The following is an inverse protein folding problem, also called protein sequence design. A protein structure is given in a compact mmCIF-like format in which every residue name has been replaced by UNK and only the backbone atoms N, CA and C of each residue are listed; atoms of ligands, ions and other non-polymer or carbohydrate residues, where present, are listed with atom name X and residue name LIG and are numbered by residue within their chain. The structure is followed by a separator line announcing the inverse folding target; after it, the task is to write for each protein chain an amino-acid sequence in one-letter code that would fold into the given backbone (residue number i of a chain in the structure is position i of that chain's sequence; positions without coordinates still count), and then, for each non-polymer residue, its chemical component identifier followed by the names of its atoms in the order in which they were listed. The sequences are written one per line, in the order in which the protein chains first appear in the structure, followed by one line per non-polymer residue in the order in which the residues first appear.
data_IF_946838268975
#
_entry.id   IF_946838268975
#
_cell.length_a   1.000
_cell.length_b   1.000
_cell.length_c   1.000
_cell.angle_alpha   90.00
_cell.angle_beta   90.00
_cell.angle_gamma   90.00
#
_symmetry.space_group_name_H-M   'P 1'
#
loop_
_entity.id
_entity.type
_entity.pdbx_description
1 polymer ?
#
# COMPACT_ATOMS: atom_id res chain seq x y z
N UNK A 1 -5.79 -61.93 17.08
CA UNK A 1 -6.14 -61.74 18.80
C UNK A 1 -6.57 -61.07 18.86
N UNK A 2 -7.96 -61.06 19.41
CA UNK A 2 -9.04 -60.89 20.33
C UNK A 2 -8.71 -59.74 21.77
N UNK A 3 -9.29 -59.04 21.84
CA UNK A 3 -11.26 -59.33 21.99
C UNK A 3 -11.51 -57.94 22.57
N UNK A 4 -12.54 -57.17 22.04
CA UNK A 4 -13.89 -56.97 22.64
C UNK A 4 -13.35 -56.29 24.05
N UNK A 5 -14.22 -54.97 24.58
CA UNK A 5 -15.93 -54.89 25.07
C UNK A 5 -16.50 -53.99 24.19
N UNK A 6 -17.96 -54.08 23.61
CA UNK A 6 -18.86 -52.71 23.66
C UNK A 6 -19.81 -52.88 24.44
N UNK A 7 -21.07 -52.20 24.70
CA UNK A 7 -22.46 -52.33 25.22
C UNK A 7 -22.52 -51.30 26.22
N UNK A 8 -23.58 -50.72 26.11
CA UNK A 8 -25.49 -50.43 25.41
C UNK A 8 -25.60 -48.93 25.76
N UNK A 9 -26.56 -48.22 25.41
CA UNK A 9 -27.37 -48.94 24.72
C UNK A 9 -28.50 -48.37 25.18
N UNK A 10 -29.12 -47.20 24.85
CA UNK A 10 -30.54 -47.15 24.99
C UNK A 10 -31.75 -46.21 23.96
N UNK A 11 -32.15 -47.05 22.75
CA UNK A 11 -33.72 -46.79 22.37
C UNK A 11 -34.56 -46.13 23.74
N UNK A 12 -35.51 -44.85 22.81
CA UNK A 12 -36.10 -44.66 22.19
C UNK A 12 -37.91 -43.91 21.92
N UNK A 13 -38.23 -43.11 20.70
CA UNK A 13 -39.27 -43.02 19.95
C UNK A 13 -40.12 -42.40 21.07
N UNK A 14 -40.66 -40.97 20.79
CA UNK A 14 -42.11 -40.38 20.24
C UNK A 14 -43.21 -40.43 21.19
N UNK A 15 -44.05 -39.18 21.47
CA UNK A 15 -45.28 -39.39 21.06
C UNK A 15 -46.15 -37.40 20.94
N UNK A 16 -47.30 -38.24 20.28
CA UNK A 16 -47.83 -36.89 19.68
C UNK A 16 -48.72 -35.86 20.60
N UNK A 17 -49.01 -34.67 20.74
CA UNK A 17 -50.02 -33.85 20.77
C UNK A 17 -51.30 -34.07 22.01
N UNK A 18 -51.28 -33.35 23.41
CA UNK A 18 -52.77 -32.56 23.06
C UNK A 18 -52.60 -31.46 23.95
N UNK A 19 -53.56 -30.40 23.55
CA UNK A 19 -54.16 -29.10 23.84
C UNK A 19 -54.36 -28.58 25.21
N UNK A 20 -53.87 -27.41 25.68
CA UNK A 20 -54.67 -26.68 25.68
C UNK A 20 -54.50 -25.02 26.75
N UNK A 21 -54.57 -23.97 26.14
CA UNK A 21 -54.53 -22.37 26.65
C UNK A 21 -53.42 -22.00 27.20
N UNK A 22 -52.71 -21.04 27.60
CA UNK A 22 -53.18 -19.55 27.11
C UNK A 22 -51.88 -18.80 27.02
N UNK A 23 -52.43 -17.13 25.89
CA UNK A 23 -51.57 -16.35 25.97
C UNK A 23 -50.04 -16.46 26.05
N UNK A 24 -49.34 -16.16 24.86
CA UNK A 24 -48.48 -15.23 24.35
C UNK A 24 -48.19 -13.55 23.74
N UNK A 25 -48.20 -12.81 24.86
CA UNK A 25 -47.98 -11.35 24.09
C UNK A 25 -47.33 -11.24 22.71
N UNK A 26 -47.70 -10.68 21.78
CA UNK A 26 -47.91 -10.00 20.28
C UNK A 26 -46.47 -8.97 20.79
N UNK A 27 -45.32 -9.49 20.09
CA UNK A 27 -43.82 -8.65 20.33
C UNK A 27 -43.84 -8.22 19.15
N UNK A 28 -44.53 -7.17 18.14
CA UNK A 28 -44.55 -6.47 16.56
C UNK A 28 -43.45 -5.91 16.58
N UNK A 29 -42.21 -6.66 15.77
CA UNK A 29 -41.20 -6.61 15.50
C UNK A 29 -41.54 -5.40 14.26
N UNK A 30 -41.16 -3.98 14.62
CA UNK A 30 -41.28 -2.88 13.88
C UNK A 30 -39.92 -3.07 13.28
N UNK A 31 -40.31 -3.57 11.79
CA UNK A 31 -39.08 -3.15 10.99
C UNK A 31 -38.73 -1.79 10.76
N UNK A 32 -37.62 -1.47 11.33
CA UNK A 32 -36.97 -0.43 11.30
C UNK A 32 -36.07 -0.42 9.84
N UNK A 33 -37.17 0.09 8.70
CA UNK A 33 -36.57 0.15 7.68
C UNK A 33 -35.38 1.83 7.56
N UNK A 34 -34.48 1.63 7.81
CA UNK A 34 -33.12 2.54 7.54
C UNK A 34 -33.00 2.07 6.32
N UNK A 35 -34.10 3.14 5.19
CA UNK A 35 -33.72 3.34 4.05
C UNK A 35 -32.59 4.68 3.99
N UNK A 36 -31.47 3.74 3.28
CA UNK A 36 -30.24 4.47 3.13
C UNK A 36 -30.26 5.58 2.03
N UNK A 37 -30.50 7.07 2.47
CA UNK A 37 -30.78 7.77 1.54
C UNK A 37 -29.01 7.91 0.90
N UNK A 38 -29.04 7.32 -0.55
CA UNK A 38 -27.18 7.17 -1.23
C UNK A 38 -27.20 8.68 -1.59
N UNK A 39 -28.19 9.41 -1.32
CA UNK A 39 -27.67 10.74 -1.76
C UNK A 39 -27.38 11.97 -0.66
N UNK A 40 -27.58 11.60 0.47
CA UNK A 40 -26.69 12.48 1.77
C UNK A 40 -25.39 12.61 1.63
N UNK A 41 -24.96 14.23 2.03
CA UNK A 41 -23.48 14.08 2.60
C UNK A 41 -22.69 13.24 3.26
N UNK A 42 -22.35 12.27 3.29
CA UNK A 42 -21.64 11.42 3.57
C UNK A 42 -20.05 12.48 4.44
N UNK A 43 -20.59 13.18 5.28
CA UNK A 43 -19.31 13.71 6.05
C UNK A 43 -18.11 12.55 6.98
N UNK A 44 -16.98 12.93 6.73
CA UNK A 44 -16.05 12.38 7.37
C UNK A 44 -16.46 12.12 9.14
N UNK A 45 -17.57 12.85 10.04
CA UNK A 45 -18.16 12.62 10.81
C UNK A 45 -19.06 10.77 10.44
N UNK A 46 -19.37 11.02 9.53
CA UNK A 46 -20.53 9.66 9.21
C UNK A 46 -20.13 8.52 9.58
N UNK A 47 -18.62 8.32 8.32
CA UNK A 47 -17.71 7.25 8.81
C UNK A 47 -16.93 7.16 9.81
N UNK A 48 -16.63 8.16 10.52
CA UNK A 48 -16.54 7.98 12.24
C UNK A 48 -17.44 7.36 12.69
N UNK A 49 -18.58 7.97 12.93
CA UNK A 49 -19.48 7.57 13.63
C UNK A 49 -20.16 5.84 13.41
N UNK A 50 -19.83 5.74 12.35
CA UNK A 50 -20.42 3.89 12.16
C UNK A 50 -19.04 3.37 12.75
N UNK A 51 -18.13 3.96 12.80
CA UNK A 51 -16.80 3.37 13.36
C UNK A 51 -16.92 3.19 15.17
N UNK A 52 -17.73 4.23 15.89
CA UNK A 52 -17.92 4.46 17.30
C UNK A 52 -18.84 3.40 17.74
N UNK A 53 -19.66 2.71 16.59
CA UNK A 53 -20.37 1.66 17.38
C UNK A 53 -20.04 0.50 17.06
N UNK A 54 -19.04 0.07 16.22
CA UNK A 54 -18.59 -1.28 16.41
C UNK A 54 -17.40 -1.42 16.62
N UNK A 55 -16.13 -0.60 17.38
CA UNK A 55 -14.83 -0.70 17.95
C UNK A 55 -14.41 0.21 18.66
N UNK A 56 -14.46 -0.78 19.97
CA UNK A 56 -14.02 0.41 21.20
C UNK A 56 -12.34 0.85 20.94
N UNK A 57 -11.65 1.34 19.84
CA UNK A 57 -10.36 2.10 19.73
C UNK A 57 -10.38 3.67 19.85
N UNK A 58 -9.92 4.14 21.22
CA UNK A 58 -9.66 5.12 20.85
C UNK A 58 -9.07 6.24 20.03
N UNK A 59 -8.11 5.11 19.43
CA UNK A 59 -7.05 5.88 18.74
C UNK A 59 -7.47 6.49 17.42
N UNK A 60 -8.22 5.47 17.05
CA UNK A 60 -9.20 6.18 15.47
C UNK A 60 -10.33 7.40 15.82
N UNK A 61 -10.65 7.41 16.89
CA UNK A 61 -11.19 8.65 17.29
C UNK A 61 -10.73 9.87 17.06
N UNK A 62 -9.33 9.56 18.19
CA UNK A 62 -7.96 11.24 17.92
C UNK A 62 -7.53 11.06 16.41
N UNK A 63 -7.52 9.83 15.61
CA UNK A 63 -6.85 10.00 14.02
C UNK A 63 -8.33 11.09 13.51
N UNK A 64 -9.45 10.52 13.61
CA UNK A 64 -11.01 11.57 13.42
C UNK A 64 -10.71 13.04 13.70
N UNK A 65 -10.74 13.20 14.82
CA UNK A 65 -10.68 14.05 15.48
C UNK A 65 -9.37 15.48 14.76
N UNK A 66 -8.25 14.55 14.48
CA UNK A 66 -7.27 14.86 14.24
C UNK A 66 -7.47 15.70 12.61
N UNK A 67 -8.19 14.72 12.36
CA UNK A 67 -8.66 15.04 10.48
C UNK A 67 -9.97 16.58 10.75
N UNK A 68 -10.91 15.83 11.48
CA UNK A 68 -11.79 17.27 11.52
C UNK A 68 -11.28 18.58 12.04
N UNK A 69 -10.36 18.55 12.78
CA UNK A 69 -9.54 19.72 13.23
C UNK A 69 -8.45 20.45 12.24
N UNK A 70 -8.44 19.62 10.82
CA UNK A 70 -7.51 19.95 9.99
C UNK A 70 -8.50 20.82 8.91
N UNK A 71 -9.94 20.64 9.07
CA UNK A 71 -11.04 21.34 8.48
C UNK A 71 -12.11 20.54 7.81
N UNK A 72 -13.04 21.00 7.30
CA UNK A 72 -14.12 20.35 6.30
C UNK A 72 -13.56 19.39 5.61
N UNK A 73 -12.39 18.77 5.41
CA UNK A 73 -12.06 17.65 4.23
C UNK A 73 -12.99 16.90 3.78
N UNK A 74 -14.25 17.43 2.86
CA UNK A 74 -15.15 17.08 1.74
C UNK A 74 -14.32 15.35 1.28
N UNK A 75 -14.69 14.50 1.89
CA UNK A 75 -14.40 13.45 1.34
C UNK A 75 -14.73 12.98 -0.43
N UNK A 76 -13.95 13.53 -1.63
CA UNK A 76 -14.37 13.62 -2.64
C UNK A 76 -14.83 11.82 -3.34
N UNK A 77 -13.92 10.81 -2.17
CA UNK A 77 -14.57 9.68 -2.78
C UNK A 77 -15.41 9.16 -2.45
N UNK A 78 -16.42 8.56 -3.82
CA UNK A 78 -17.75 8.16 -4.02
C UNK A 78 -18.05 6.87 -2.96
N UNK A 79 -18.87 6.75 -2.43
CA UNK A 79 -19.58 5.53 -1.55
C UNK A 79 -20.63 4.44 -2.84
N UNK A 80 -19.70 3.42 -2.76
CA UNK A 80 -20.12 2.48 -3.43
C UNK A 80 -20.98 1.26 -2.68
N UNK A 81 -22.32 1.03 -3.61
CA UNK A 81 -22.88 -0.49 -2.86
C UNK A 81 -21.72 -1.62 -3.59
N UNK A 82 -22.07 -2.75 -2.80
CA UNK A 82 -21.68 -4.02 -3.10
C UNK A 82 -22.01 -4.71 -4.25
N UNK A 83 -23.17 -4.25 -4.56
CA UNK A 83 -24.08 -4.89 -6.13
C UNK A 83 -23.39 -4.04 -6.96
N UNK A 84 -23.37 -2.84 -6.89
CA UNK A 84 -22.31 -1.67 -7.55
C UNK A 84 -20.90 -2.66 -8.29
N UNK A 85 -20.45 -2.87 -7.63
CA UNK A 85 -18.95 -3.39 -7.35
C UNK A 85 -18.87 -4.90 -8.02
N UNK A 86 -20.20 -5.57 -7.25
CA UNK A 86 -19.88 -6.62 -7.97
C UNK A 86 -20.17 -7.07 -9.70
N UNK A 87 -21.40 -5.49 -9.98
CA UNK A 87 -21.84 -5.71 -11.10
C UNK A 87 -20.42 -5.35 -12.15
N UNK A 88 -19.90 -4.56 -11.72
CA UNK A 88 -18.52 -3.82 -12.49
C UNK A 88 -17.39 -4.50 -12.44
N UNK A 89 -17.57 -5.99 -11.43
CA UNK A 89 -16.27 -6.78 -11.76
C UNK A 89 -16.86 -8.38 -12.01
N UNK A 90 -18.03 -8.35 -12.87
CA UNK A 90 -18.14 -9.36 -12.97
C UNK A 90 -18.85 -10.52 -12.40
N UNK A 91 -18.84 -10.11 -11.26
CA UNK A 91 -19.24 -11.00 -9.81
C UNK A 91 -17.77 -11.14 -9.30
N UNK A 92 -16.66 -10.37 -9.16
CA UNK A 92 -15.08 -10.51 -8.68
C UNK A 92 -14.69 -11.99 -9.56
N UNK A 93 -14.77 -12.03 -10.73
CA UNK A 93 -14.31 -13.09 -11.52
C UNK A 93 -13.12 -13.36 -11.86
N UNK A 94 -12.79 -14.70 -11.66
CA UNK A 94 -11.03 -14.75 -11.37
C UNK A 94 -10.45 -14.39 -12.96
N UNK A 95 -10.94 -13.77 -13.75
CA UNK A 95 -10.27 -13.69 -15.16
C UNK A 95 -9.85 -11.99 -14.66
N UNK A 96 -10.91 -11.43 -14.24
CA UNK A 96 -10.49 -9.70 -14.00
C UNK A 96 -9.63 -9.93 -12.51
N UNK A 97 -8.96 -10.62 -12.49
CA UNK A 97 -8.07 -10.78 -11.04
C UNK A 97 -6.68 -10.09 -11.50
N UNK A 98 -6.09 -8.87 -10.76
CA UNK A 98 -4.90 -8.17 -11.11
C UNK A 98 -3.78 -8.76 -10.23
N UNK A 99 -4.49 -8.90 -8.87
CA UNK A 99 -3.75 -9.64 -8.28
C UNK A 99 -3.81 -9.76 -6.72
N UNK A 100 -3.65 -10.40 -6.09
CA UNK A 100 -3.46 -11.05 -4.43
C UNK A 100 -2.33 -11.04 -3.69
N UNK A 101 -2.59 -10.55 -2.58
CA UNK A 101 -1.28 -10.15 -1.44
C UNK A 101 -2.15 -10.67 -0.18
N UNK A 102 -1.21 -9.67 0.81
CA UNK A 102 -1.50 -9.86 2.52
C UNK A 102 -2.74 -8.56 2.85
N UNK A 103 -3.21 -7.79 1.90
CA UNK A 103 -3.95 -6.86 2.17
C UNK A 103 -5.24 -7.17 1.13
N UNK A 104 -5.42 -8.78 0.46
CA UNK A 104 -7.15 -9.17 -0.07
C UNK A 104 -6.16 -8.59 -1.65
N UNK A 105 -7.52 -9.37 -2.47
CA UNK A 105 -7.38 -9.56 -3.64
C UNK A 105 -7.95 -8.20 -4.77
N UNK A 106 -7.48 -8.13 -5.90
CA UNK A 106 -7.85 -6.58 -6.92
C UNK A 106 -8.08 -7.09 -8.11
N UNK A 107 -9.39 -6.54 -7.97
CA UNK A 107 -10.02 -6.79 -9.83
C UNK A 107 -10.00 -5.78 -10.90
N UNK A 108 -10.17 -5.77 -12.23
CA UNK A 108 -10.09 -4.72 -12.79
C UNK A 108 -11.95 -4.83 -12.77
N UNK A 109 -12.29 -3.22 -12.90
CA UNK A 109 -13.45 -3.15 -12.99
C UNK A 109 -14.29 -2.23 -14.13
N UNK A 110 -15.32 -2.05 -14.84
CA UNK A 110 -15.39 -1.44 -15.22
C UNK A 110 -16.72 -0.59 -14.44
N UNK A 111 -17.26 0.42 -13.65
CA UNK A 111 -18.24 1.13 -13.24
C UNK A 111 -18.97 2.52 -14.27
N UNK A 112 -20.39 1.51 -14.67
CA UNK A 112 -20.91 2.65 -15.58
C UNK A 112 -21.26 3.84 -15.33
N UNK A 113 -21.67 3.69 -14.16
CA UNK A 113 -22.00 4.95 -13.37
C UNK A 113 -21.71 6.13 -13.86
N UNK A 114 -19.77 5.82 -13.56
CA UNK A 114 -19.28 7.11 -14.02
C UNK A 114 -18.37 6.79 -15.30
N UNK A 115 -18.47 6.06 -16.43
CA UNK A 115 -17.81 5.55 -17.15
C UNK A 115 -16.61 5.28 -17.12
N UNK A 116 -16.04 4.62 -16.16
CA UNK A 116 -14.68 4.62 -16.12
C UNK A 116 -14.01 3.09 -15.49
N UNK A 117 -13.02 2.42 -15.94
CA UNK A 117 -12.25 1.10 -15.61
C UNK A 117 -11.54 1.65 -14.41
N UNK A 118 -11.78 0.57 -13.66
CA UNK A 118 -11.20 0.59 -12.00
C UNK A 118 -10.50 -0.09 -11.51
N UNK A 119 -9.30 -0.65 -10.52
CA UNK A 119 -8.85 -1.50 -9.75
C UNK A 119 -10.19 -1.66 -8.48
N UNK A 120 -10.81 -2.82 -8.33
CA UNK A 120 -11.62 -2.72 -6.75
C UNK A 120 -10.83 -3.80 -5.98
N UNK A 121 -10.19 -3.10 -4.85
CA UNK A 121 -9.46 -3.82 -3.90
C UNK A 121 -10.31 -4.44 -2.99
N UNK A 122 -10.60 -5.85 -2.73
CA UNK A 122 -11.07 -6.11 -1.94
C UNK A 122 -10.81 -6.76 -0.52
N UNK A 123 -10.69 -6.06 0.39
CA UNK A 123 -9.78 -6.46 1.75
C UNK A 123 -10.75 -7.46 1.93
N UNK A 124 -9.61 -8.52 2.48
CA UNK A 124 -9.56 -9.92 3.29
C UNK A 124 -10.55 -9.66 4.70
N UNK A 125 -11.41 -11.01 4.71
CA UNK A 125 -12.81 -10.61 5.55
C UNK A 125 -11.76 -11.33 6.87
N UNK A 126 -11.20 -11.80 7.16
CA UNK A 126 -10.52 -12.49 7.84
C UNK A 126 -10.02 -11.46 9.09
N UNK A 127 -10.15 -10.57 9.98
CA UNK A 127 -9.48 -9.93 11.09
C UNK A 127 -9.80 -8.65 11.40
N UNK A 128 -9.25 -8.20 12.65
CA UNK A 128 -9.29 -6.97 12.62
C UNK A 128 -8.02 -5.54 11.79
N UNK A 129 -7.23 -6.21 11.22
CA UNK A 129 -6.32 -6.03 10.63
C UNK A 129 -6.93 -5.49 9.15
N UNK A 130 -7.53 -5.86 8.27
CA UNK A 130 -7.80 -5.74 7.03
C UNK A 130 -8.98 -4.53 7.34
N UNK A 131 -9.47 -4.30 8.46
CA UNK A 131 -10.56 -3.62 8.83
C UNK A 131 -10.10 -2.51 9.17
N UNK A 132 -8.72 -2.26 9.75
CA UNK A 132 -7.76 -1.07 10.55
C UNK A 132 -7.45 -0.44 8.93
N UNK A 133 -6.59 -1.30 8.39
CA UNK A 133 -6.13 -1.06 7.12
C UNK A 133 -6.80 -0.09 5.93
N UNK A 134 -8.15 -0.79 5.58
CA UNK A 134 -9.26 -0.13 5.44
C UNK A 134 -9.68 1.07 5.76
N UNK A 135 -9.57 1.47 6.68
CA UNK A 135 -9.92 3.03 7.19
C UNK A 135 -9.06 3.80 7.58
N UNK A 136 -7.77 3.23 7.44
CA UNK A 136 -6.19 3.99 7.29
C UNK A 136 -6.49 4.70 5.97
N UNK A 137 -6.90 3.65 4.78
CA UNK A 137 -6.53 4.00 3.63
C UNK A 137 -7.66 5.34 3.21
N UNK A 138 -8.55 4.59 3.34
CA UNK A 138 -10.03 5.37 3.46
C UNK A 138 -9.38 7.30 4.02
N UNK A 139 -8.81 7.29 5.02
CA UNK A 139 -8.85 8.29 5.54
C UNK A 139 -7.54 8.95 4.79
N UNK A 140 -6.73 8.38 5.05
CA UNK A 140 -5.64 9.04 4.28
C UNK A 140 -5.45 9.54 2.87
N UNK A 141 -5.69 8.90 2.00
CA UNK A 141 -6.11 9.23 0.45
C UNK A 141 -7.77 10.11 0.18
N UNK A 142 -8.49 10.27 1.26
CA UNK A 142 -9.20 11.50 1.35
C UNK A 142 -8.59 12.74 2.08
N UNK A 143 -6.73 12.69 2.45
CA UNK A 143 -6.44 13.86 2.80
C UNK A 143 -5.46 14.45 1.93
N UNK A 144 -4.80 13.52 1.12
CA UNK A 144 -3.64 13.34 -0.05
C UNK A 144 -3.89 13.22 -1.30
N UNK A 145 -3.57 14.68 -2.33
CA UNK A 145 -3.97 14.20 -3.91
C UNK A 145 -2.88 14.75 -4.25
N UNK A 146 -1.78 14.04 -4.95
CA UNK A 146 -0.50 14.41 -5.79
C UNK A 146 -0.42 13.40 -7.09
N UNK A 147 -0.02 14.08 -8.14
CA UNK A 147 0.19 12.98 -9.11
C UNK A 147 0.94 11.56 -9.16
N UNK A 148 1.44 11.90 -8.20
CA UNK A 148 2.37 10.76 -7.81
C UNK A 148 2.02 9.97 -6.85
N UNK A 149 0.67 10.03 -6.57
CA UNK A 149 -0.20 8.94 -5.60
C UNK A 149 -1.26 8.25 -5.95
N UNK A 150 -1.98 7.27 -6.21
CA UNK A 150 -2.30 6.59 -6.56
C UNK A 150 -4.10 7.33 -5.83
N UNK A 151 -4.94 7.83 -7.13
CA UNK A 151 -6.28 8.08 -6.75
C UNK A 151 -7.44 7.51 -5.89
N UNK A 152 -7.56 7.41 -5.31
CA UNK A 152 -9.08 6.78 -4.50
C UNK A 152 -10.16 7.45 -5.20
N UNK A 153 -10.72 6.59 -6.10
CA UNK A 153 -11.94 6.80 -6.73
C UNK A 153 -13.87 6.62 -5.83
N UNK A 154 -13.23 5.82 -4.70
CA UNK A 154 -14.62 5.41 -4.00
C UNK A 154 -14.23 4.31 -2.90
N UNK A 155 -14.96 4.15 -2.21
CA UNK A 155 -14.93 2.76 -1.41
C UNK A 155 -16.55 2.31 -1.32
N UNK A 156 -16.46 1.00 -0.84
CA UNK A 156 -17.87 0.00 -0.38
C UNK A 156 -17.27 -0.44 1.27
N UNK A 157 -18.90 0.27 1.86
CA UNK A 157 -18.74 -0.32 3.71
C UNK A 157 -20.12 -1.00 4.06
N UNK A 158 -20.47 -1.37 2.82
CA UNK A 158 -21.62 -2.69 3.06
C UNK A 158 -21.68 -3.57 3.79
N UNK A 159 -22.43 -3.52 4.93
CA UNK A 159 -22.26 -4.72 6.12
C UNK A 159 -20.51 -4.75 6.49
N UNK A 160 -20.28 -6.13 5.97
CA UNK A 160 -19.21 -6.52 6.42
C UNK A 160 -18.16 -6.28 5.25
N UNK A 161 -18.60 -5.85 4.33
CA UNK A 161 -17.82 -5.86 2.86
C UNK A 161 -16.87 -4.46 2.93
N UNK A 162 -15.63 -4.52 3.07
CA UNK A 162 -14.88 -3.70 2.62
C UNK A 162 -13.96 -3.42 1.37
N UNK A 163 -14.38 -2.53 0.55
CA UNK A 163 -13.62 -2.86 -0.77
C UNK A 163 -13.01 -1.57 -0.84
N UNK A 164 -12.03 -0.83 -1.44
CA UNK A 164 -11.64 0.02 -1.89
C UNK A 164 -11.29 0.49 -3.69
N UNK A 165 -11.83 1.37 -4.55
CA UNK A 165 -11.71 1.78 -5.76
C UNK A 165 -10.64 2.57 -6.42
N UNK A 166 -9.96 2.46 -7.22
CA UNK A 166 -8.98 2.93 -7.70
C UNK A 166 -9.07 3.33 -8.41
N UNK A 167 -8.47 4.46 -9.14
CA UNK A 167 -7.96 4.89 -10.92
C UNK A 167 -7.15 3.07 -11.06
N UNK A 168 -7.52 2.78 -12.60
CA UNK A 168 -6.54 1.65 -13.15
C UNK A 168 -5.39 2.08 -13.17
N UNK A 169 -4.22 1.54 -13.15
CA UNK A 169 -3.19 1.63 -13.40
C UNK A 169 -2.53 -0.10 -14.50
N UNK A 170 -2.49 1.01 -16.13
CA UNK A 170 -2.27 -0.41 -16.75
C UNK A 170 -1.26 -1.08 -16.76
N UNK A 171 -0.04 -0.79 -16.48
CA UNK A 171 1.17 -1.18 -16.62
C UNK A 171 1.55 -2.08 -15.02
N UNK A 172 0.43 -2.13 -14.28
CA UNK A 172 0.21 -2.64 -13.09
C UNK A 172 2.03 -2.14 -11.97
N UNK A 173 2.18 -3.09 -11.78
CA UNK A 173 3.59 -2.71 -10.51
C UNK A 173 4.56 -2.98 -11.28
N UNK A 174 5.75 -1.81 -10.00
CA UNK A 174 6.93 -1.92 -10.65
C UNK A 174 7.91 -3.10 -10.82
N UNK A 175 8.08 -4.03 -9.27
CA UNK A 175 8.31 -5.44 -9.65
C UNK A 175 8.31 -5.92 -10.99
N UNK A 176 6.57 -5.96 -11.46
CA UNK A 176 6.55 -7.18 -12.52
C UNK A 176 7.47 -6.50 -13.53
N UNK A 177 7.75 -5.18 -13.83
CA UNK A 177 8.77 -4.69 -15.42
C UNK A 177 10.15 -4.70 -14.43
N UNK A 178 10.64 -5.25 -13.70
CA UNK A 178 12.11 -5.51 -12.77
C UNK A 178 12.68 -6.61 -12.61
N UNK A 179 11.90 -7.10 -11.11
CA UNK A 179 12.32 -8.05 -10.38
C UNK A 179 11.55 -9.41 -10.79
N UNK A 180 10.26 -9.59 -11.48
CA UNK A 180 9.16 -10.69 -12.46
C UNK A 180 9.19 -10.43 -13.82
N UNK A 181 10.04 -9.86 -14.56
CA UNK A 181 10.13 -9.54 -15.72
C UNK A 181 10.10 -10.83 -16.37
N UNK A 182 9.18 -11.47 -17.05
CA UNK A 182 9.05 -12.56 -18.50
C UNK A 182 10.28 -12.45 -19.31
N UNK A 183 10.70 -13.81 -19.51
CA UNK A 183 12.08 -13.92 -20.82
C UNK A 183 12.22 -12.82 -22.21
N UNK A 184 10.55 -12.73 -22.13
CA UNK A 184 9.98 -11.94 -23.77
C UNK A 184 9.94 -10.67 -23.97
N UNK A 185 9.89 -10.26 -22.47
CA UNK A 185 9.48 -8.76 -22.45
C UNK A 185 10.74 -7.90 -21.96
N UNK A 186 10.60 -6.52 -22.67
CA UNK A 186 11.72 -6.02 -23.00
C UNK A 186 12.21 -5.02 -20.94
N UNK A 187 13.12 -5.02 -20.60
CA UNK A 187 13.68 -4.38 -19.37
C UNK A 187 13.14 -2.80 -19.47
N UNK A 188 12.85 -2.56 -18.35
CA UNK A 188 13.35 -0.94 -18.71
C UNK A 188 14.29 -0.25 -18.86
N UNK A 189 14.49 0.98 -19.42
CA UNK A 189 15.57 1.32 -20.17
C UNK A 189 16.10 2.05 -18.53
N UNK A 190 17.33 2.87 -18.60
CA UNK A 190 18.26 3.54 -17.71
C UNK A 190 17.37 4.95 -16.99
N UNK A 191 16.77 5.86 -18.08
CA UNK A 191 16.49 6.63 -18.10
C UNK A 191 14.71 6.56 -17.49
N UNK A 192 13.97 5.69 -18.12
CA UNK A 192 12.41 4.88 -17.56
C UNK A 192 12.45 5.08 -16.06
N UNK A 193 13.78 3.90 -15.45
CA UNK A 193 13.87 3.98 -14.35
C UNK A 193 14.07 4.63 -13.53
N UNK A 194 15.01 5.80 -13.81
CA UNK A 194 15.18 7.12 -13.16
C UNK A 194 14.14 7.59 -12.55
N UNK A 195 13.05 7.94 -13.98
CA UNK A 195 12.01 8.77 -14.33
C UNK A 195 11.10 8.37 -13.24
N UNK A 196 10.97 6.56 -13.10
CA UNK A 196 9.64 6.03 -12.00
C UNK A 196 10.80 6.27 -10.22
N UNK A 197 11.76 6.36 -10.19
CA UNK A 197 12.65 6.88 -8.90
C UNK A 197 12.20 8.15 -8.22
N UNK A 198 12.21 9.21 -9.29
CA UNK A 198 11.91 10.35 -9.33
C UNK A 198 10.62 10.72 -8.74
N UNK A 199 9.55 10.08 -9.52
CA UNK A 199 8.38 10.30 -9.25
C UNK A 199 7.64 9.94 -8.18
N UNK A 200 8.15 8.52 -7.81
CA UNK A 200 8.18 7.71 -6.13
C UNK A 200 8.90 8.69 -5.55
N UNK A 201 9.94 9.22 -5.74
CA UNK A 201 10.14 10.32 -4.62
C UNK A 201 9.60 11.25 -4.38
N UNK A 202 9.23 12.10 -5.63
CA UNK A 202 8.16 13.31 -5.61
C UNK A 202 6.75 12.96 -4.78
N UNK A 203 5.82 11.59 -4.93
CA UNK A 203 5.43 11.33 -4.32
C UNK A 203 5.16 10.98 -2.54
N UNK A 204 6.67 10.61 -2.29
CA UNK A 204 7.02 10.51 -0.73
C UNK A 204 7.53 11.57 -0.44
N UNK A 205 7.93 12.84 -0.83
CA UNK A 205 8.51 14.29 -0.82
C UNK A 205 7.13 14.79 0.00
N UNK A 206 6.26 14.61 -1.48
CA UNK A 206 4.58 15.61 -1.11
C UNK A 206 3.74 14.82 0.50
N UNK A 207 4.60 13.68 1.01
CA UNK A 207 3.50 13.23 1.93
C UNK A 207 4.20 13.30 3.00
N UNK A 208 6.04 14.02 3.25
CA UNK A 208 6.78 14.08 4.48
C UNK A 208 6.65 15.79 4.29
N UNK A 209 6.45 16.75 3.16
CA UNK A 209 7.13 17.70 3.58
C UNK A 209 5.96 18.25 3.07
N UNK A 210 4.70 18.30 2.23
CA UNK A 210 3.72 19.40 1.72
C UNK A 210 2.24 18.71 2.53
N UNK A 211 1.98 17.35 2.83
CA UNK A 211 0.82 17.30 3.83
C UNK A 211 1.20 18.11 4.90
N UNK A 212 -0.53 18.10 5.46
CA UNK A 212 -0.55 19.11 6.64
C UNK A 212 -1.45 18.03 7.52
N UNK A 213 -1.68 17.49 8.51
CA UNK A 213 0.27 16.68 9.20
C UNK A 213 0.84 15.86 8.38
N UNK A 214 2.31 16.09 8.45
CA UNK A 214 3.08 14.99 7.67
C UNK A 214 2.50 13.82 7.57
N UNK A 215 2.83 13.23 6.65
CA UNK A 215 2.41 11.30 6.78
C UNK A 215 3.61 10.49 6.26
N UNK A 216 3.76 9.26 7.16
CA UNK A 216 4.75 8.74 6.98
C UNK A 216 3.88 6.90 5.75
N UNK A 217 4.78 6.81 4.91
CA UNK A 217 4.04 6.20 4.24
C UNK A 217 4.64 4.29 4.50
N UNK A 218 5.46 3.97 5.28
CA UNK A 218 5.87 2.87 5.84
C UNK A 218 6.10 1.68 5.16
N UNK A 219 5.36 1.55 4.40
CA UNK A 219 5.40 0.53 3.32
C UNK A 219 5.88 0.43 1.92
N UNK A 220 7.20 1.30 1.77
CA UNK A 220 8.03 1.90 0.47
C UNK A 220 8.30 0.94 -0.34
N UNK A 221 7.94 -0.07 -1.15
CA UNK A 221 8.88 -1.05 -1.52
C UNK A 221 8.34 -0.96 -3.53
N UNK A 222 8.91 -2.09 -3.95
CA UNK A 222 8.15 -1.81 -5.91
C UNK A 222 7.21 -2.30 -5.92
N UNK A 223 6.62 -3.06 -4.96
CA UNK A 223 4.90 -3.83 -5.23
C UNK A 223 4.16 -2.42 -5.35
N UNK A 224 4.44 -1.91 -4.41
CA UNK A 224 3.50 -0.66 -3.97
C UNK A 224 3.75 0.81 -4.83
N UNK A 225 4.45 0.65 -5.86
CA UNK A 225 4.73 1.76 -7.13
C UNK A 225 4.11 1.10 -8.16
N UNK A 226 2.57 1.46 -8.82
CA UNK A 226 1.96 1.07 -9.99
C UNK A 226 2.31 2.10 -10.72
N UNK A 227 2.12 1.55 -12.22
CA UNK A 227 2.59 2.54 -13.68
C UNK A 227 1.31 2.81 -14.35
N UNK A 228 1.17 3.87 -14.78
CA UNK A 228 0.40 4.53 -15.95
C UNK A 228 0.89 3.96 -17.25
N UNK A 229 -0.26 4.01 -18.30
CA UNK A 229 0.48 4.34 -19.40
C UNK A 229 1.18 4.47 -20.11
N UNK A 230 1.93 5.78 -19.78
CA UNK A 230 3.18 6.11 -19.45
C UNK A 230 4.51 5.98 -18.89
N UNK A 231 4.22 4.43 -18.12
CA UNK A 231 5.24 4.34 -16.75
C UNK A 231 5.32 5.46 -16.40
N UNK A 232 4.59 6.51 -15.71
CA UNK A 232 4.54 7.47 -14.51
C UNK A 232 4.04 6.51 -13.55
N UNK A 233 4.82 6.81 -11.88
CA UNK A 233 4.88 5.64 -10.57
C UNK A 233 4.03 6.77 -9.94
N UNK A 234 3.22 5.98 -9.30
CA UNK A 234 2.17 6.48 -8.42
C UNK A 234 2.36 5.48 -7.41
N UNK A 235 2.34 5.89 -5.71
CA UNK A 235 2.42 4.95 -4.52
C UNK A 235 0.79 4.65 -4.33
N UNK A 236 0.96 3.72 -3.66
CA UNK A 236 -0.71 2.95 -3.40
C UNK A 236 0.15 2.04 -2.25
N UNK A 237 -1.56 1.18 -1.61
CA UNK A 237 -1.38 0.66 -0.55
C UNK A 237 -1.12 1.68 0.86
N UNK A 238 -2.18 2.75 1.32
CA UNK A 238 -2.25 3.68 2.31
C UNK A 238 -2.58 2.96 3.52
N UNK A 239 -2.50 1.60 3.51
CA UNK A 239 -3.51 0.65 4.72
C UNK A 239 -2.01 1.07 5.96
N UNK A 240 -0.84 1.00 6.08
CA UNK A 240 0.09 0.90 7.06
C UNK A 240 0.18 2.62 7.35
N UNK A 241 0.01 3.09 6.70
CA UNK A 241 0.27 4.81 6.67
C UNK A 241 0.42 5.60 7.81
N UNK A 242 0.76 6.70 8.23
CA UNK A 242 1.05 7.21 9.84
C UNK A 242 0.78 8.81 9.45
N UNK A 243 0.15 9.42 10.58
CA UNK A 243 0.34 10.96 10.37
C UNK A 243 1.46 10.88 11.56
N UNK A 244 2.57 11.39 10.85
CA UNK A 244 3.83 12.13 11.56
C UNK A 244 3.20 12.75 12.57
N UNK A 245 4.96 12.45 13.34
CA UNK A 245 4.94 13.38 15.06
C UNK A 245 4.05 14.74 14.67
N UNK A 246 3.23 14.84 15.67
CA UNK A 246 2.63 16.16 15.96
C UNK A 246 2.92 16.87 17.42
N UNK A 247 2.92 18.25 17.88
CA UNK A 247 3.21 18.65 19.11
C UNK A 247 4.25 18.63 19.61
N UNK A 248 5.05 18.81 18.64
CA UNK A 248 6.87 18.86 19.66
C UNK A 248 7.69 17.53 19.84
N UNK A 249 6.97 16.34 19.42
CA UNK A 249 7.43 15.06 19.32
C UNK A 249 8.31 15.22 18.39
N UNK A 250 9.41 14.27 18.36
CA UNK A 250 10.23 13.93 16.72
C UNK A 250 10.18 12.47 16.47
N UNK A 251 9.38 11.88 16.77
CA UNK A 251 9.06 10.21 16.37
C UNK A 251 7.42 9.68 16.47
N UNK A 252 7.03 8.81 15.63
CA UNK A 252 5.79 8.49 15.99
C UNK A 252 6.06 6.68 16.94
N UNK A 253 6.14 6.61 18.21
CA UNK A 253 5.77 5.26 18.52
C UNK A 253 5.18 4.31 18.11
N UNK A 254 5.02 3.05 17.53
CA UNK A 254 4.14 2.29 16.72
C UNK A 254 4.34 0.94 16.92
N UNK A 255 3.46 0.06 17.00
CA UNK A 255 4.47 -1.62 16.70
C UNK A 255 5.19 -1.61 15.03
N UNK A 256 6.11 -2.10 15.25
CA UNK A 256 6.98 -2.74 13.88
C UNK A 256 5.74 -3.02 12.84
N UNK A 257 5.46 -2.77 11.59
CA UNK A 257 5.12 -3.56 10.56
C UNK A 257 5.66 -2.52 9.33
N UNK A 258 5.38 -3.02 8.34
CA UNK A 258 6.27 -3.34 6.98
C UNK A 258 6.90 -4.49 6.19
N UNK A 259 7.56 -4.16 4.92
CA UNK A 259 7.96 -5.55 4.35
C UNK A 259 9.62 -5.45 4.97
N UNK A 260 9.35 -6.86 5.27
CA UNK A 260 10.79 -7.35 5.37
C UNK A 260 12.29 -6.78 4.42
N UNK A 261 12.88 -6.59 4.52
CA UNK A 261 14.09 -6.03 3.49
C UNK A 261 13.77 -4.40 3.17
N UNK A 262 12.76 -4.22 3.90
CA UNK A 262 12.61 -2.50 3.32
C UNK A 262 12.81 -1.75 4.69
N UNK A 263 12.38 -1.99 5.85
CA UNK A 263 12.42 -1.84 7.36
C UNK A 263 13.73 -1.17 7.52
N UNK A 264 13.43 0.33 8.02
CA UNK A 264 14.77 1.00 8.26
C UNK A 264 15.88 0.02 9.90
N UNK A 265 16.71 0.32 10.30
CA UNK A 265 17.37 -0.38 11.53
C UNK A 265 17.10 -0.19 12.68
N UNK A 266 16.88 1.26 12.96
CA UNK A 266 15.83 2.04 14.03
C UNK A 266 14.95 1.83 14.27
N UNK A 267 14.06 1.78 13.44
CA UNK A 267 12.58 1.77 13.34
C UNK A 267 12.11 -0.02 13.63
N UNK A 268 13.44 -0.79 13.49
CA UNK A 268 13.14 -2.39 13.12
C UNK A 268 13.10 -2.78 14.92
N UNK A 269 14.65 -1.73 15.38
CA UNK A 269 15.31 -2.20 16.76
C UNK A 269 13.97 -1.69 17.98
N UNK A 270 13.94 -0.30 17.89
CA UNK A 270 13.33 0.64 18.25
C UNK A 270 11.55 0.90 18.69
N UNK A 271 11.06 0.83 17.29
CA UNK A 271 9.75 0.89 16.90
C UNK A 271 8.97 2.47 16.70
N UNK A 272 10.17 3.03 16.70
CA UNK A 272 9.97 4.68 16.48
C UNK A 272 10.15 4.94 14.75
N UNK A 273 8.84 5.17 14.78
CA UNK A 273 8.92 5.23 12.88
C UNK A 273 9.08 6.94 12.55
N UNK A 274 10.25 7.49 12.04
CA UNK A 274 9.87 8.64 11.56
C UNK A 274 9.98 9.14 9.63
N UNK A 275 9.66 10.10 9.42
CA UNK A 275 10.29 10.37 7.61
C UNK A 275 11.08 9.64 7.13
N UNK A 276 12.54 9.53 7.90
CA UNK A 276 13.89 9.04 7.49
C UNK A 276 13.73 7.79 7.47
N UNK A 277 12.93 6.93 7.99
CA UNK A 277 11.99 5.53 8.08
C UNK A 277 11.65 5.13 6.19
N UNK A 278 11.13 5.91 5.72
CA UNK A 278 10.86 5.95 4.38
C UNK A 278 11.54 6.44 3.86
N UNK A 279 12.48 7.08 4.07
CA UNK A 279 13.93 7.21 3.04
C UNK A 279 14.95 6.15 3.25
N UNK A 280 14.85 5.72 3.81
CA UNK A 280 15.80 3.92 4.12
C UNK A 280 14.94 3.11 2.76
N UNK A 281 13.95 3.14 2.96
CA UNK A 281 13.06 2.01 2.11
C UNK A 281 12.85 2.76 0.61
N UNK A 282 13.22 3.92 0.62
CA UNK A 282 13.10 4.54 -0.78
C UNK A 282 14.70 3.83 -1.18
N UNK A 283 15.73 4.19 -0.48
CA UNK A 283 17.42 3.80 -0.99
C UNK A 283 17.38 2.37 -0.85
N UNK A 284 16.55 1.18 -0.42
CA UNK A 284 16.02 -0.27 -1.09
C UNK A 284 15.86 -0.26 -2.18
N UNK A 285 14.72 0.24 -2.70
CA UNK A 285 14.13 -0.02 -3.89
C UNK A 285 14.87 0.83 -4.82
N UNK A 286 15.13 1.79 -4.31
CA UNK A 286 16.43 3.03 -5.44
C UNK A 286 17.35 1.57 -6.02
N UNK A 287 18.08 1.25 -5.13
CA UNK A 287 18.96 -0.14 -4.89
C UNK A 287 18.67 -1.11 -6.14
N UNK A 288 17.07 -1.72 -5.61
CA UNK A 288 16.59 -2.54 -6.76
C UNK A 288 16.55 -2.47 -8.17
N UNK A 289 16.03 -0.64 -8.70
CA UNK A 289 16.11 -0.11 -9.92
C UNK A 289 17.33 -0.19 -10.35
N UNK A 290 18.72 -0.52 -9.31
CA UNK A 290 20.40 0.00 -10.14
C UNK A 290 20.18 -0.98 -10.41
N UNK A 291 19.83 -2.26 -9.59
CA UNK A 291 20.33 -3.37 -9.98
C UNK A 291 19.55 -4.78 -10.63
N UNK A 292 18.35 -4.64 -10.32
CA UNK A 292 17.41 -5.35 -11.02
C UNK A 292 17.70 -6.91 -10.24
N UNK A 293 17.90 -6.23 -8.86
CA UNK A 293 17.61 -7.28 -7.58
C UNK A 293 16.92 -7.25 -6.64
N UNK A 294 16.14 -8.60 -6.10
CA UNK A 294 15.05 -8.25 -5.08
C UNK A 294 16.04 -7.71 -3.75
N UNK A 295 14.71 -7.07 -3.00
CA UNK A 295 15.81 -6.73 -1.15
C UNK A 295 15.64 -7.68 -0.65
N UNK A 296 15.11 -8.95 -0.61
CA UNK A 296 15.44 -9.86 -0.12
C UNK A 296 15.26 -11.08 -1.45
N UNK A 297 16.29 -12.18 -1.30
CA UNK A 297 16.33 -12.95 -2.63
C UNK A 297 16.76 -14.06 -1.79
N UNK A 298 15.53 -15.17 -1.76
CA UNK A 298 15.86 -16.64 -0.98
C UNK A 298 16.80 -17.83 -1.79
N UNK A 299 16.92 -17.15 -3.47
CA UNK A 299 16.86 -18.06 -4.26
C UNK A 299 18.73 -18.09 -4.45
N UNK A 300 19.41 -17.10 -3.95
CA UNK A 300 20.99 -16.63 -3.55
C UNK A 300 21.35 -17.16 -2.46
N UNK A 301 23.15 -17.28 -2.65
CA UNK A 301 23.66 -17.44 -1.64
C UNK A 301 23.35 -17.15 -0.34
N UNK A 302 23.55 -17.36 0.96
CA UNK A 302 23.10 -16.90 2.16
C UNK A 302 23.92 -15.13 2.63
N UNK A 303 24.64 -15.32 2.26
CA UNK A 303 25.40 -13.66 1.65
C UNK A 303 24.84 -12.71 1.12
N UNK A 304 24.36 -13.13 0.11
CA UNK A 304 23.42 -11.98 -0.85
C UNK A 304 22.09 -12.16 -1.00
N UNK A 305 21.91 -12.65 -0.19
CA UNK A 305 20.36 -13.04 -0.15
C UNK A 305 19.36 -11.70 0.70
N UNK A 306 20.08 -10.41 0.96
CA UNK A 306 20.13 -9.09 1.41
C UNK A 306 20.82 -8.00 0.60
N UNK A 307 19.63 -7.42 -0.28
CA UNK A 307 20.49 -6.61 -1.38
C UNK A 307 21.79 -5.65 -0.47
N UNK A 308 20.76 -4.90 0.55
CA UNK A 308 21.72 -4.24 1.47
C UNK A 308 23.01 -4.33 1.77
N UNK A 309 22.79 -5.23 2.57
CA UNK A 309 23.85 -6.71 3.11
C UNK A 309 25.32 -7.00 2.04
N UNK A 310 24.74 -7.14 0.85
CA UNK A 310 25.62 -7.36 -0.46
C UNK A 310 25.83 -6.41 -0.79
N UNK A 311 25.30 -5.36 -0.90
CA UNK A 311 26.16 -3.48 -1.79
C UNK A 311 26.81 -3.01 -0.78
N UNK A 312 26.51 -3.15 0.47
CA UNK A 312 27.67 -2.64 1.41
C UNK A 312 28.72 -2.46 1.70
N UNK A 313 29.79 -3.08 0.91
CA UNK A 313 31.42 -4.07 0.98
C UNK A 313 31.12 -3.43 -0.58
N UNK A 314 30.23 -2.82 -1.38
CA UNK A 314 30.63 -2.25 -2.82
C UNK A 314 30.77 -0.88 -2.62
N UNK A 315 29.34 -0.22 -2.09
CA UNK A 315 29.71 1.34 -2.09
C UNK A 315 31.36 1.48 -1.34
N UNK A 316 32.18 1.04 -0.85
CA UNK A 316 33.19 1.84 0.19
C UNK A 316 34.30 1.78 -1.15
N UNK A 317 34.12 0.76 -2.38
CA UNK A 317 34.60 1.20 -3.80
C UNK A 317 34.78 1.70 -4.50
N UNK A 318 34.49 2.77 -5.06
CA UNK A 318 34.03 3.33 -6.40
C UNK A 318 34.04 2.50 -7.88
N UNK A 319 35.37 1.96 -7.67
CA UNK A 319 35.83 1.23 -8.89
C UNK A 319 34.77 -0.04 -8.85
N UNK A 320 34.27 -1.05 -7.65
CA UNK A 320 33.09 -1.53 -7.96
C UNK A 320 31.60 -0.60 -8.46
N UNK A 321 31.07 -0.08 -8.51
CA UNK A 321 29.96 0.48 -8.88
C UNK A 321 29.48 -0.02 -9.85
N UNK A 322 30.33 -0.27 -10.47
CA UNK A 322 29.83 -0.49 -12.02
C UNK A 322 29.24 -2.53 -11.99
N UNK A 323 30.05 -3.24 -11.11
CA UNK A 323 29.38 -4.65 -10.62
C UNK A 323 28.00 -4.74 -10.51
N UNK A 324 27.73 -3.08 -9.69
CA UNK A 324 25.84 -3.13 -8.95
C UNK A 324 24.89 -2.68 -10.45
N UNK A 325 25.41 -2.41 -11.15
CA UNK A 325 24.56 -1.75 -12.38
C UNK A 325 23.90 -3.34 -12.91
N UNK A 326 22.34 -3.52 -13.21
CA UNK A 326 21.65 -4.18 -13.45
C UNK A 326 22.24 -5.05 -15.26
N UNK A 327 22.43 -5.54 -15.09
CA UNK A 327 22.88 -6.65 -16.29
C UNK A 327 22.02 -6.03 -17.94
N UNK A 328 20.69 -6.62 -17.66
CA UNK A 328 20.32 -6.55 -18.66
C UNK A 328 20.03 -4.88 -19.06
N UNK A 329 20.74 -3.84 -18.68
CA UNK A 329 20.88 -3.00 -18.97
C UNK A 329 21.57 -2.89 -19.97
N UNK A 330 22.69 -3.98 -19.97
CA UNK A 330 23.57 -4.45 -21.61
C UNK A 330 24.64 -2.82 -21.43
N UNK A 331 25.27 -2.28 -20.53
CA UNK A 331 25.71 -1.33 -20.24
C UNK A 331 25.14 -0.32 -20.56
N UNK A 332 23.79 0.08 -21.27
CA UNK A 332 23.30 1.41 -21.59
C UNK A 332 22.86 2.49 -20.53
N UNK A 333 23.78 2.91 -19.78
CA UNK A 333 23.38 3.89 -18.76
C UNK A 333 24.84 4.42 -19.17
N UNK A 334 24.77 6.13 -18.18
CA UNK A 334 25.70 6.39 -18.04
C UNK A 334 26.47 6.45 -17.17
N UNK A 335 27.90 6.58 -16.92
CA UNK A 335 28.61 5.72 -15.85
C UNK A 335 28.55 6.61 -14.82
N UNK A 336 28.73 8.49 -15.50
CA UNK A 336 28.73 9.22 -14.25
C UNK A 336 27.39 9.11 -13.27
N UNK A 337 25.83 8.88 -14.78
CA UNK A 337 24.71 8.84 -13.10
C UNK A 337 24.48 7.79 -12.81
N UNK A 338 25.19 6.41 -13.55
CA UNK A 338 25.21 5.13 -12.52
C UNK A 338 26.46 5.52 -10.71
N UNK A 339 27.01 6.49 -10.91
CA UNK A 339 27.95 6.68 -9.63
C UNK A 339 26.96 7.83 -9.08
N UNK A 340 26.23 8.54 -9.36
CA UNK A 340 25.81 9.24 -8.50
C UNK A 340 23.93 8.73 -7.89
N UNK A 341 24.04 7.76 -8.83
CA UNK A 341 22.46 6.86 -8.26
C UNK A 341 22.92 6.37 -6.58
N UNK A 342 24.26 5.43 -7.36
CA UNK A 342 24.53 4.91 -5.95
C UNK A 342 25.15 5.76 -5.20
N UNK A 343 25.15 6.47 -4.81
CA UNK A 343 26.05 7.67 -3.83
C UNK A 343 24.65 8.00 -3.33
N UNK A 344 23.44 8.47 -4.26
CA UNK A 344 22.20 8.50 -3.22
C UNK A 344 21.83 7.47 -2.93
N UNK A 345 21.83 6.28 -3.44
CA UNK A 345 21.22 5.30 -2.71
C UNK A 345 22.35 5.17 -1.60
N UNK A 346 23.17 4.60 -1.65
CA UNK A 346 24.08 4.89 0.31
C UNK A 346 23.91 5.46 0.78
N UNK A 347 23.61 7.08 0.78
CA UNK A 347 23.19 7.88 1.70
C UNK A 347 21.32 8.10 2.30
N UNK A 348 21.07 7.12 1.13
CA UNK A 348 19.78 6.71 2.02
C UNK A 348 19.95 5.52 2.56
N UNK A 349 20.13 4.51 2.57
CA UNK A 349 20.40 3.86 3.16
C UNK A 349 21.25 3.40 4.64
N UNK A 350 22.00 4.95 5.50
CA UNK A 350 22.85 4.98 6.67
C UNK A 350 21.89 4.32 7.28
N UNK A 351 22.67 3.97 8.53
CA UNK A 351 22.36 3.24 9.90
C UNK A 351 21.66 4.10 10.31
N UNK A 352 22.22 5.17 10.88
CA UNK A 352 21.78 6.36 11.82
C UNK A 352 20.96 6.61 10.54
N UNK A 353 19.35 7.34 11.24
CA UNK A 353 18.64 8.09 11.10
C UNK A 353 19.00 9.62 9.99
N UNK A 354 19.64 10.34 11.37
CA UNK A 354 19.69 11.64 11.00
C UNK A 354 20.90 11.48 10.12
N UNK A 355 22.19 10.79 9.28
CA UNK A 355 22.29 10.93 8.64
C UNK A 355 22.07 10.70 6.49
N UNK A 356 20.69 10.10 7.02
CA UNK A 356 19.95 10.20 5.65
C UNK A 356 19.87 11.50 5.13
N UNK A 357 19.68 11.55 3.91
CA UNK A 357 19.30 13.28 3.17
C UNK A 357 17.76 13.31 3.89
N UNK A 358 17.47 14.17 3.49
CA UNK A 358 15.99 14.92 2.88
C UNK A 358 15.48 14.39 1.84
N UNK A 359 14.19 13.99 1.98
CA UNK A 359 13.86 13.29 -0.05
C UNK A 359 13.52 14.52 -0.16
N UNK A 360 13.13 15.68 -0.08
CA UNK A 360 13.26 16.61 -1.03
C UNK A 360 14.70 16.94 -1.65
N UNK A 361 16.06 16.34 -1.02
CA UNK A 361 17.48 16.30 -1.57
C UNK A 361 17.76 15.47 -2.66
N UNK A 362 16.91 14.37 -2.45
CA UNK A 362 16.64 13.05 -3.14
C UNK A 362 15.79 13.14 -4.72
N UNK A 363 15.06 14.09 -4.58
CA UNK A 363 14.53 14.28 -5.48
C UNK A 363 15.16 15.16 -6.30
N UNK A 364 15.75 16.23 -6.36
CA UNK A 364 16.60 17.43 -6.60
C UNK A 364 17.48 16.65 -7.25
N UNK A 365 18.45 15.25 -6.70
CA UNK A 365 19.37 14.46 -7.47
C UNK A 365 18.88 14.05 -8.45
N UNK A 366 17.62 13.02 -8.31
CA UNK A 366 16.93 12.04 -9.23
C UNK A 366 16.37 13.05 -10.88
N UNK A 367 16.12 14.41 -10.35
CA UNK A 367 15.55 15.18 -11.64
C UNK A 367 16.70 15.31 -12.43
N UNK A 368 18.38 15.72 -11.97
CA UNK A 368 19.23 15.72 -12.77
C UNK A 368 19.62 13.93 -13.78
N UNK A 369 19.16 13.06 -12.67
CA UNK A 369 19.59 11.65 -13.31
C UNK A 369 18.59 11.40 -14.34
N UNK A 370 17.48 11.78 -14.24
CA UNK A 370 16.19 11.15 -15.22
C UNK A 370 16.51 12.20 -16.08
N UNK A 371 16.90 13.32 -16.68
CA UNK A 371 17.27 14.00 -17.70
C UNK A 371 18.34 13.07 -18.87
N UNK A 372 18.16 12.83 -20.07
CA UNK A 372 18.90 12.37 -20.55
C UNK A 372 20.05 13.75 -21.06
N UNK A 373 20.99 13.89 -20.92
CA UNK A 373 22.08 14.83 -21.66
C UNK A 373 21.90 15.15 -23.04
N UNK A 374 21.26 16.12 -23.47
CA UNK A 374 21.27 16.05 -25.24
C UNK A 374 22.93 16.55 -25.18
N UNK A 375 23.41 15.73 -25.74
CA UNK A 375 25.36 15.84 -25.93
C UNK A 375 24.47 16.91 -27.38
N UNK A 376 24.73 17.82 -27.01
CA UNK A 376 24.71 19.02 -28.47
C UNK A 376 25.98 18.95 -28.79
N UNK A 377 25.97 18.09 -30.11
CA UNK A 377 26.93 18.16 -30.78
C UNK A 377 27.65 19.13 -31.13
N UNK A 378 28.83 19.18 -30.54
CA UNK A 378 29.93 20.07 -31.15
C UNK A 378 30.13 19.85 -32.28
N UNK A 379 29.79 20.03 -33.27
CA UNK A 379 30.73 20.22 -34.87
C UNK A 379 31.59 21.60 -34.47
#
# INVERSE_FOLDING_TARGET
MKEFVDQKGLQEMDCVSCCRSSHRPEVSWKKRNNRYDANGPHTFASVVANFSMKSGSSKYRSLAEGILNVGHAEISARVFTFYELAASTDNFNPVSLLGEGGFGRVYKGYIESIDKVVAVKQLDRKGLQGTREFFAEVLMLSLVHHPNLVNLVGYCADGDQRMLVYEFMANGSLDNHLLDLSPDEEPLDWYTRMRIAEGAAKGLEYLHDFSKPPVIYRDFKASNILLDEEFKPKLSDFGLAKIGPTGGKDHVSTRVMGTYGYCAPEYASTGQLTTKSDVYSFGVVFLELITGRRSIDPARQTEEQNLVTWAQPLFNDRKKFILMADPLLRGRYPVKGLYQALAVAAMCLQQEADTRPLIGDVVTALEYLSKPRNVLGIH
#
